data_IF_317286829545
#
_entry.id   IF_317286829545
#
_cell.length_a   1.000
_cell.length_b   1.000
_cell.length_c   1.000
_cell.angle_alpha   90.00
_cell.angle_beta   90.00
_cell.angle_gamma   90.00
#
_symmetry.space_group_name_H-M   'P 1'
#
loop_
_entity.id
_entity.type
_entity.pdbx_description
1 polymer ?
#
# COMPACT_ATOMS: atom_id res chain seq x y z
N UNK A 1 25.32 6.04 0.88
CA UNK A 1 24.13 7.38 1.87
C UNK A 1 23.37 6.48 2.45
N UNK A 2 23.22 6.56 3.60
CA UNK A 2 21.88 6.03 4.48
C UNK A 2 20.77 7.00 4.33
N UNK A 3 19.98 6.74 3.61
CA UNK A 3 18.84 7.64 3.43
C UNK A 3 17.60 7.27 5.16
N UNK A 4 17.62 8.86 5.32
CA UNK A 4 16.83 9.11 6.45
C UNK A 4 15.54 9.44 6.24
N UNK A 5 14.73 8.72 6.23
CA UNK A 5 13.24 8.57 6.26
C UNK A 5 12.52 9.06 7.90
N UNK A 6 12.62 10.18 8.58
CA UNK A 6 11.97 10.45 9.43
C UNK A 6 11.04 9.66 10.12
N UNK A 7 11.30 8.78 11.53
CA UNK A 7 10.39 7.60 12.32
C UNK A 7 10.00 6.24 11.09
N UNK A 8 10.72 6.14 10.67
CA UNK A 8 10.63 5.41 9.74
C UNK A 8 12.00 3.57 10.14
N UNK A 9 10.76 2.52 10.47
CA UNK A 9 11.66 1.17 10.45
C UNK A 9 11.55 0.59 8.86
N UNK A 10 12.82 0.15 8.81
CA UNK A 10 13.29 -0.08 6.88
C UNK A 10 14.33 -1.60 7.17
N UNK A 11 13.69 -2.33 6.37
CA UNK A 11 14.71 -3.12 5.81
C UNK A 11 16.37 -2.44 5.23
N UNK A 12 17.60 -3.38 5.05
CA UNK A 12 18.65 -2.86 4.30
C UNK A 12 17.88 -2.49 2.67
N UNK A 13 18.29 -1.57 2.69
CA UNK A 13 17.69 -0.82 0.91
C UNK A 13 19.18 -0.39 0.12
N UNK A 14 19.18 -1.37 -0.88
CA UNK A 14 20.21 -1.15 -1.97
C UNK A 14 19.64 -1.20 -3.32
N UNK A 15 19.31 -0.05 -3.61
CA UNK A 15 18.72 0.16 -5.22
C UNK A 15 19.99 -0.22 -5.72
N UNK A 16 20.00 -0.61 -7.36
CA UNK A 16 20.60 -0.53 -8.38
C UNK A 16 19.99 0.92 -9.25
N UNK A 17 20.68 0.92 -10.55
CA UNK A 17 20.03 1.99 -11.75
C UNK A 17 19.64 1.71 -12.66
N UNK A 18 18.24 1.56 -12.19
CA UNK A 18 17.27 0.32 -13.10
C UNK A 18 16.30 1.08 -12.72
N UNK A 19 15.24 1.34 -13.46
CA UNK A 19 13.29 1.43 -12.67
C UNK A 19 13.50 1.29 -11.50
N UNK A 20 12.28 2.11 -10.82
CA UNK A 20 12.30 1.57 -9.29
C UNK A 20 10.60 1.85 -9.24
N UNK A 21 9.89 1.05 -8.67
CA UNK A 21 8.79 0.50 -8.11
C UNK A 21 8.44 0.74 -6.92
N UNK A 22 7.72 1.68 -6.36
CA UNK A 22 7.93 1.84 -5.18
C UNK A 22 6.14 1.90 -4.64
N UNK A 23 5.96 0.56 -4.14
CA UNK A 23 4.34 -0.14 -3.75
C UNK A 23 3.93 -0.16 -2.67
N UNK A 24 2.87 0.50 -2.50
CA UNK A 24 1.55 0.61 -0.76
C UNK A 24 1.54 -1.13 -0.50
N UNK A 25 1.21 -1.53 0.54
CA UNK A 25 1.13 -3.04 0.93
C UNK A 25 -0.17 -2.91 1.18
N UNK A 26 -0.92 -2.53 2.30
CA UNK A 26 -2.09 -2.44 2.27
C UNK A 26 -3.30 -2.39 1.49
N UNK A 27 -4.23 -3.57 0.95
CA UNK A 27 -5.06 -3.34 -0.39
C UNK A 27 -4.45 -2.80 -1.51
N UNK A 28 -3.36 -3.05 -1.79
CA UNK A 28 -2.50 -3.13 -3.04
C UNK A 28 -1.71 -4.72 -3.20
N UNK A 29 -0.70 -4.73 -2.07
CA UNK A 29 -0.12 -6.45 -2.50
C UNK A 29 -1.26 -7.23 -1.41
N UNK A 30 -1.35 -6.50 -0.12
CA UNK A 30 -1.93 -7.74 0.71
C UNK A 30 -3.52 -7.30 0.70
N UNK A 31 -4.65 -8.27 0.75
CA UNK A 31 -5.76 -7.73 1.27
C UNK A 31 -5.61 -7.07 2.54
N UNK A 32 -6.57 -6.09 2.61
CA UNK A 32 -6.47 -5.49 3.49
C UNK A 32 -8.19 -5.56 4.33
N UNK A 33 -9.15 -4.49 3.30
CA UNK A 33 -10.42 -4.14 3.88
C UNK A 33 -11.21 -6.05 4.37
N UNK A 34 -11.21 -7.18 3.57
CA UNK A 34 -11.63 -8.24 3.35
C UNK A 34 -10.90 -9.09 4.85
N UNK A 35 -10.16 -8.98 5.12
CA UNK A 35 -9.33 -9.60 5.95
C UNK A 35 -10.11 -8.59 7.48
N UNK A 36 -9.83 -6.98 7.09
CA UNK A 36 -10.31 -6.38 8.55
C UNK A 36 -11.46 -6.77 9.07
N UNK A 37 -12.72 -6.89 7.64
CA UNK A 37 -14.29 -7.28 8.11
C UNK A 37 -14.31 -8.31 9.16
N UNK A 38 -13.70 -9.53 8.92
CA UNK A 38 -13.37 -10.82 9.12
C UNK A 38 -12.95 -10.70 10.76
N UNK A 39 -11.86 -9.65 10.96
CA UNK A 39 -11.16 -9.59 12.38
C UNK A 39 -11.83 -8.71 13.25
N UNK A 40 -12.99 -7.82 12.67
CA UNK A 40 -14.36 -7.07 13.33
C UNK A 40 -15.00 -8.07 13.67
N UNK A 41 -15.60 -8.66 12.93
CA UNK A 41 -16.82 -9.55 13.17
C UNK A 41 -16.22 -10.68 14.36
N UNK A 42 -15.41 -11.28 13.99
CA UNK A 42 -14.43 -12.01 15.39
C UNK A 42 -14.53 -11.26 16.92
N UNK A 43 -13.86 -10.15 16.83
CA UNK A 43 -14.43 -9.18 17.75
C UNK A 43 -15.58 -8.19 17.97
N UNK A 44 -16.61 -8.70 17.67
CA UNK A 44 -17.85 -8.49 18.17
C UNK A 44 -18.61 -6.99 16.86
N UNK A 45 -17.77 -7.16 16.30
CA UNK A 45 -18.31 -6.06 15.43
C UNK A 45 -18.25 -5.75 13.85
N UNK A 46 -19.03 -5.13 13.23
CA UNK A 46 -18.76 -4.77 11.64
C UNK A 46 -19.01 -3.93 10.66
N UNK A 47 -18.42 -4.37 9.68
CA UNK A 47 -17.86 -3.00 8.56
C UNK A 47 -19.37 -2.86 8.17
N UNK A 48 -19.83 -1.57 7.79
CA UNK A 48 -20.55 -1.39 6.78
C UNK A 48 -20.50 -0.30 5.72
N UNK A 49 -19.70 -0.59 4.80
CA UNK A 49 -19.21 0.50 4.36
C UNK A 49 -20.30 1.56 3.29
N UNK A 50 -20.10 2.75 3.70
CA UNK A 50 -21.05 3.71 3.11
C UNK A 50 -20.22 4.69 2.67
N UNK A 51 -19.28 4.98 2.93
CA UNK A 51 -17.58 5.93 2.50
C UNK A 51 -16.09 4.87 1.89
N UNK A 52 -14.91 5.69 1.37
CA UNK A 52 -13.84 5.50 1.61
C UNK A 52 -13.16 5.91 3.26
N UNK A 53 -13.50 5.18 4.03
CA UNK A 53 -13.29 5.27 5.37
C UNK A 53 -13.48 4.46 6.49
N UNK A 54 -12.41 4.15 7.66
CA UNK A 54 -13.23 3.30 8.53
C UNK A 54 -13.99 3.68 9.55
N UNK A 55 -13.43 5.00 10.27
CA UNK A 55 -14.30 5.68 10.95
C UNK A 55 -16.05 6.21 10.79
N UNK A 56 -16.81 6.23 11.04
CA UNK A 56 -18.15 6.12 10.62
C UNK A 56 -19.07 4.99 9.76
N UNK A 57 -18.03 3.69 9.55
CA UNK A 57 -18.13 2.99 8.77
C UNK A 57 -18.30 0.87 9.89
N UNK A 58 -17.78 1.58 11.03
CA UNK A 58 -17.88 -0.04 11.97
C UNK A 58 -18.73 0.36 13.09
N UNK A 59 -19.60 -0.83 13.02
CA UNK A 59 -20.47 -0.51 13.95
C UNK A 59 -20.45 -2.04 15.17
N UNK A 60 -21.05 -1.76 16.71
CA UNK A 60 -21.13 -2.38 17.38
C UNK A 60 -22.31 -4.27 16.95
N UNK A 61 -22.10 -4.93 16.90
CA UNK A 61 -22.56 -6.07 16.92
C UNK A 61 -23.15 -6.12 17.95
N UNK A 62 -23.00 -5.94 19.17
CA UNK A 62 -23.58 -6.21 20.90
C UNK A 62 -25.03 -5.06 20.88
N UNK A 63 -24.99 -3.40 20.52
CA UNK A 63 -26.20 -2.48 20.47
C UNK A 63 -25.83 -2.31 18.95
N UNK A 64 -25.68 -2.41 18.06
CA UNK A 64 -26.05 -1.98 16.68
C UNK A 64 -25.50 -0.19 15.92
N UNK A 65 -25.13 0.60 17.16
CA UNK A 65 -24.66 1.75 17.16
C UNK A 65 -23.27 2.05 16.67
N UNK A 66 -22.68 3.00 16.29
CA UNK A 66 -21.21 3.59 15.38
C UNK A 66 -20.52 2.84 16.65
N UNK A 67 -18.93 2.43 16.56
CA UNK A 67 -18.20 2.17 17.08
C UNK A 67 -17.07 3.65 17.13
N UNK A 68 -17.28 4.50 18.50
CA UNK A 68 -15.96 5.07 18.81
C UNK A 68 -14.71 5.32 17.72
N UNK A 69 -14.40 6.34 17.28
CA UNK A 69 -12.86 6.21 16.73
C UNK A 69 -11.58 5.66 17.31
N UNK A 70 -11.26 6.08 18.75
CA UNK A 70 -10.90 5.51 19.73
C UNK A 70 -10.88 4.23 19.73
N UNK A 71 -12.14 3.36 19.58
CA UNK A 71 -11.88 1.79 19.66
C UNK A 71 -12.17 1.64 18.32
N UNK A 72 -12.42 1.93 17.38
CA UNK A 72 -11.42 1.39 15.79
C UNK A 72 -10.37 1.61 15.75
N UNK A 73 -9.45 2.55 16.14
CA UNK A 73 -8.03 2.89 16.45
C UNK A 73 -7.67 1.44 16.86
N UNK A 74 -8.16 1.27 18.34
CA UNK A 74 -7.60 -0.17 19.02
C UNK A 74 -7.80 -1.07 18.28
N UNK A 75 -8.80 -1.18 17.64
CA UNK A 75 -9.15 -2.68 16.58
C UNK A 75 -8.31 -2.35 15.53
N UNK A 76 -7.73 -1.84 14.81
CA UNK A 76 -6.90 -1.66 13.66
C UNK A 76 -5.68 -1.74 14.28
N UNK A 77 -5.13 -1.15 15.44
CA UNK A 77 -3.95 -1.68 16.23
C UNK A 77 -3.93 -2.87 16.50
N UNK A 78 -4.78 -3.84 17.08
CA UNK A 78 -4.66 -5.28 16.98
C UNK A 78 -5.35 -5.98 15.91
N UNK A 79 -5.28 -5.26 14.90
CA UNK A 79 -5.31 -6.09 13.88
C UNK A 79 -3.59 -6.46 12.93
N UNK A 80 -3.18 -5.04 13.00
CA UNK A 80 -2.01 -4.87 12.93
C UNK A 80 -0.78 -5.84 13.53
N UNK A 81 -1.39 -6.24 14.60
CA UNK A 81 -0.37 -6.62 15.72
C UNK A 81 -0.58 -8.70 15.32
N UNK A 82 -1.59 -8.50 14.87
CA UNK A 82 -1.66 -10.35 14.41
C UNK A 82 -2.19 -10.40 13.14
N UNK A 83 -1.72 -9.39 12.60
CA UNK A 83 -2.18 -9.39 10.69
C UNK A 83 -1.95 -10.64 10.03
N UNK A 84 -0.79 -11.26 10.48
CA UNK A 84 -0.30 -12.40 9.67
C UNK A 84 -1.37 -14.15 9.89
N UNK A 85 -1.99 -13.53 11.06
CA UNK A 85 -3.68 -14.49 11.06
C UNK A 85 -4.67 -13.96 10.19
N UNK A 86 -4.44 -12.95 9.26
CA UNK A 86 -5.60 -12.54 8.67
C UNK A 86 -4.96 -12.42 7.28
N UNK A 87 -4.38 -11.52 7.26
CA UNK A 87 -4.16 -10.79 5.47
C UNK A 87 -3.71 -11.89 4.50
N UNK A 88 -3.93 -11.75 3.38
CA UNK A 88 -3.84 -12.75 2.37
C UNK A 88 -3.20 -11.82 1.29
N UNK A 89 -2.28 -12.95 0.28
CA UNK A 89 -1.94 -11.67 -0.71
C UNK A 89 -3.03 -11.39 -2.11
N UNK A 90 -2.99 -9.70 -2.38
CA UNK A 90 -4.18 -9.66 -3.32
C UNK A 90 -3.57 -10.77 -4.69
N UNK A 91 -4.87 -11.14 -5.44
CA UNK A 91 -4.61 -11.93 -6.69
C UNK A 91 -4.02 -11.59 -7.38
N UNK A 92 -2.78 -12.49 -7.99
CA UNK A 92 -1.78 -11.87 -9.27
C UNK A 92 -0.75 -11.23 -8.94
N UNK A 93 -0.66 -10.17 -7.51
CA UNK A 93 0.14 -9.50 -6.79
C UNK A 93 1.86 -10.43 -6.74
N UNK A 94 1.79 -11.13 -6.41
CA UNK A 94 3.02 -12.22 -6.16
C UNK A 94 3.51 -11.91 -7.69
N UNK A 95 2.89 -13.07 -8.59
CA UNK A 95 3.44 -13.21 -10.16
C UNK A 95 3.78 -11.90 -10.71
N UNK A 96 3.08 -10.83 -10.89
CA UNK A 96 3.43 -9.76 -11.38
C UNK A 96 4.27 -8.73 -10.43
N UNK A 97 4.92 -9.12 -9.50
CA UNK A 97 5.83 -8.14 -9.01
C UNK A 97 7.29 -9.22 -9.23
N UNK A 98 7.36 -10.36 -9.38
CA UNK A 98 8.00 -10.97 -9.94
C UNK A 98 8.71 -11.01 -10.94
N UNK A 99 7.59 -10.81 -11.97
CA UNK A 99 7.86 -10.79 -13.35
C UNK A 99 8.77 -9.16 -13.69
N UNK A 100 7.70 -8.38 -13.02
CA UNK A 100 8.51 -6.74 -12.75
C UNK A 100 10.15 -6.35 -11.99
N UNK A 101 10.11 -7.32 -11.16
CA UNK A 101 11.52 -7.21 -10.23
C UNK A 101 12.86 -8.48 -11.07
N UNK A 102 12.15 -8.54 -12.49
CA UNK A 102 13.47 -8.72 -13.51
C UNK A 102 14.04 -7.41 -14.50
N UNK A 103 12.96 -6.72 -14.33
CA UNK A 103 13.72 -5.26 -14.69
C UNK A 103 13.73 -4.24 -14.34
N UNK A 104 13.06 -4.26 -12.71
CA UNK A 104 13.33 -2.99 -11.78
C UNK A 104 13.26 -3.03 -10.53
N UNK A 105 14.17 -2.08 -9.67
CA UNK A 105 14.07 -2.48 -8.33
C UNK A 105 12.77 -2.11 -7.43
N UNK A 106 12.14 -2.70 -6.81
CA UNK A 106 11.09 -3.12 -5.85
C UNK A 106 11.14 -2.69 -4.52
N UNK A 107 10.35 -1.86 -4.07
CA UNK A 107 10.45 -1.16 -2.37
C UNK A 107 9.06 -1.40 -2.18
N UNK A 108 8.68 -1.93 -0.88
CA UNK A 108 7.25 -1.24 -0.40
C UNK A 108 7.25 -0.83 0.58
N UNK A 109 6.29 0.23 0.40
CA UNK A 109 6.23 2.07 1.66
C UNK A 109 4.81 2.25 2.02
N UNK A 110 4.87 2.10 3.03
CA UNK A 110 3.74 1.04 4.00
C UNK A 110 3.10 2.54 4.80
N UNK A 111 2.11 3.04 5.29
CA UNK A 111 1.79 3.94 6.39
C UNK A 111 1.69 3.17 7.61
N UNK A 112 1.55 1.65 7.61
CA UNK A 112 1.16 0.97 8.77
C UNK A 112 2.18 1.59 10.03
N UNK A 113 2.01 1.25 10.88
CA UNK A 113 2.62 1.95 12.19
C UNK A 113 4.22 1.34 12.43
N UNK A 114 5.39 2.23 12.47
CA UNK A 114 6.72 1.37 12.08
C UNK A 114 6.84 0.35 13.55
N UNK A 115 6.33 0.19 14.54
CA UNK A 115 6.51 -1.07 15.59
C UNK A 115 5.90 -2.56 14.57
N UNK A 116 4.97 -1.94 13.84
CA UNK A 116 4.58 -3.62 12.96
C UNK A 116 5.16 -4.24 12.13
N UNK A 117 6.56 -3.49 11.31
CA UNK A 117 7.20 -3.61 10.72
C UNK A 117 8.04 -5.39 10.57
N UNK A 118 8.46 -5.79 11.63
CA UNK A 118 9.02 -7.43 12.16
C UNK A 118 7.64 -8.30 11.61
N UNK A 119 6.42 -7.91 12.54
CA UNK A 119 5.10 -8.88 11.99
C UNK A 119 5.10 -8.77 10.31
N UNK A 120 4.91 -7.81 10.26
CA UNK A 120 4.68 -7.51 8.22
C UNK A 120 5.59 -7.95 7.17
N UNK A 121 7.00 -7.74 7.88
CA UNK A 121 8.15 -8.39 7.26
C UNK A 121 8.05 -9.88 6.83
N UNK A 122 7.73 -10.53 8.31
CA UNK A 122 7.53 -12.02 7.66
C UNK A 122 6.23 -12.35 7.23
N UNK A 123 5.09 -11.58 7.73
CA UNK A 123 4.11 -12.01 6.25
C UNK A 123 4.44 -11.66 5.07
N UNK A 124 4.70 -10.67 4.15
CA UNK A 124 5.43 -10.68 3.26
C UNK A 124 6.35 -12.05 2.75
N UNK A 125 7.14 -12.15 3.75
CA UNK A 125 8.41 -13.32 3.03
C UNK A 125 7.46 -14.63 3.30
N UNK A 126 6.27 -15.06 4.07
CA UNK A 126 5.88 -15.81 4.10
C UNK A 126 4.92 -16.22 2.81
N UNK A 127 4.74 -14.89 2.06
CA UNK A 127 3.84 -14.84 0.49
C UNK A 127 4.83 -14.96 -0.60
N UNK A 128 6.15 -14.75 -0.54
CA UNK A 128 6.96 -14.89 -1.39
C UNK A 128 7.43 -13.18 -1.62
N UNK A 129 7.11 -12.36 -0.54
CA UNK A 129 7.58 -10.99 -1.16
C UNK A 129 9.14 -10.42 -0.97
N UNK A 130 9.85 -10.56 -0.89
CA UNK A 130 11.21 -10.60 -0.37
C UNK A 130 11.90 -9.02 -1.10
N UNK A 131 10.69 -7.95 -1.12
CA UNK A 131 11.15 -6.94 -1.49
C UNK A 131 11.44 -6.17 -0.03
N UNK A 132 12.34 -5.62 -0.22
CA UNK A 132 12.81 -4.35 0.89
C UNK A 132 11.61 -3.50 1.73
N UNK A 133 11.43 -3.33 2.21
CA UNK A 133 10.37 -2.35 2.95
C UNK A 133 10.24 -1.28 3.95
N UNK A 134 9.41 -0.36 3.74
CA UNK A 134 9.63 0.81 4.79
C UNK A 134 8.52 1.07 5.59
N UNK A 135 8.39 1.08 6.47
CA UNK A 135 6.73 1.56 7.50
C UNK A 135 7.42 3.18 7.84
N UNK A 136 6.54 3.96 7.68
CA UNK A 136 6.53 4.95 8.42
C UNK A 136 4.70 5.71 7.89
N UNK A 137 5.08 6.38 9.11
CA UNK A 137 3.34 7.33 9.58
C UNK A 137 3.80 8.91 8.54
N UNK A 138 4.91 8.72 8.47
CA UNK A 138 4.82 10.14 7.77
C UNK A 138 4.35 10.13 6.30
N UNK A 139 4.32 11.58 5.49
CA UNK A 139 4.03 11.48 4.24
C UNK A 139 4.76 10.55 2.88
N UNK A 140 4.42 10.14 2.20
CA UNK A 140 4.95 9.56 1.09
C UNK A 140 5.51 10.30 0.21
N UNK A 141 5.03 11.28 0.01
CA UNK A 141 5.84 11.94 -1.29
C UNK A 141 7.30 12.16 -1.01
N UNK A 142 7.63 12.80 0.23
CA UNK A 142 9.14 12.99 1.09
C UNK A 142 9.92 11.83 0.26
N UNK A 143 9.49 10.30 1.49
CA UNK A 143 9.83 9.45 0.80
C UNK A 143 10.36 8.74 -0.19
N UNK A 144 9.59 9.16 -1.03
CA UNK A 144 9.61 8.34 -2.62
C UNK A 144 10.41 9.69 -3.54
N UNK A 145 10.82 10.81 -2.72
CA UNK A 145 12.01 11.57 -3.70
C UNK A 145 12.70 11.09 -2.90
N UNK A 146 12.98 10.60 -1.61
CA UNK A 146 14.15 10.10 -0.92
C UNK A 146 14.88 8.88 -1.98
N UNK A 147 13.82 8.60 -2.24
CA UNK A 147 14.14 6.63 -2.66
C UNK A 147 14.51 7.22 -4.72
N UNK A 148 13.75 7.77 -4.83
CA UNK A 148 14.08 8.57 -6.51
C UNK A 148 15.69 8.78 -6.08
N UNK A 149 16.16 9.47 -5.23
CA UNK A 149 17.55 10.55 -5.62
C UNK A 149 17.75 10.76 -6.70
N UNK A 150 18.90 10.91 -7.58
CA UNK A 150 19.19 11.58 -8.79
C UNK A 150 19.21 10.34 -9.95
N UNK A 151 18.30 9.88 -9.77
CA UNK A 151 18.04 8.79 -10.81
C UNK A 151 17.73 8.98 -12.18
N UNK A 152 18.35 8.46 -13.16
CA UNK A 152 17.61 8.98 -14.44
C UNK A 152 17.30 7.87 -15.09
N UNK A 153 16.05 6.67 -14.52
CA UNK A 153 15.22 5.28 -14.64
C UNK A 153 13.75 6.08 -14.30
N UNK A 154 12.83 5.22 -14.54
CA UNK A 154 11.45 5.80 -14.23
C UNK A 154 11.14 5.39 -13.01
N UNK A 155 10.16 6.23 -12.78
CA UNK A 155 9.56 5.71 -10.95
C UNK A 155 8.41 5.23 -11.30
N UNK A 156 7.99 4.55 -10.77
CA UNK A 156 6.57 4.01 -10.78
C UNK A 156 6.15 4.12 -9.02
N UNK A 157 4.83 4.71 -8.83
CA UNK A 157 4.26 4.48 -7.46
C UNK A 157 2.96 3.79 -7.46
N UNK A 158 2.83 2.70 -6.73
CA UNK A 158 1.59 2.30 -6.84
C UNK A 158 0.78 2.45 -4.85
N UNK A 159 -0.40 2.70 -5.10
CA UNK A 159 -1.15 2.94 -3.81
C UNK A 159 -2.97 3.00 -4.22
N UNK A 160 -3.61 2.63 -3.03
CA UNK A 160 -4.72 2.58 -3.24
C UNK A 160 -5.51 4.20 -2.69
N UNK A 161 -4.99 4.81 -1.84
CA UNK A 161 -5.05 6.51 -1.10
C UNK A 161 -4.15 7.50 -1.86
N UNK A 162 -5.40 8.45 -2.31
CA UNK A 162 -5.44 9.17 -3.34
C UNK A 162 -4.58 10.37 -2.96
N UNK A 163 -4.63 10.60 -1.51
CA UNK A 163 -3.82 11.66 -0.49
C UNK A 163 -2.09 11.22 -0.93
N UNK A 164 -1.90 10.06 -0.93
CA UNK A 164 -0.33 9.79 -0.77
C UNK A 164 0.20 9.72 -2.49
N UNK A 165 -1.07 9.57 -3.33
CA UNK A 165 -0.77 9.64 -4.93
C UNK A 165 -0.41 11.36 -5.32
N UNK A 166 -1.17 11.93 -4.69
CA UNK A 166 -0.84 13.82 -4.53
C UNK A 166 0.23 13.70 -3.82
N UNK A 167 0.62 13.52 -2.68
CA UNK A 167 1.62 13.90 -2.40
C UNK A 167 2.77 13.43 -3.25
N UNK A 168 3.18 12.00 -3.62
CA UNK A 168 4.61 11.84 -4.44
C UNK A 168 4.66 12.60 -5.61
N UNK A 169 3.03 12.89 -6.65
CA UNK A 169 3.29 13.77 -7.63
C UNK A 169 3.63 15.33 -7.29
N UNK A 170 3.40 15.92 -5.84
CA UNK A 170 4.04 17.32 -5.33
C UNK A 170 5.39 16.77 -5.47
N UNK A 171 5.78 15.83 -5.11
CA UNK A 171 7.55 15.85 -4.82
C UNK A 171 8.52 15.60 -6.30
N UNK A 172 7.64 14.22 -6.81
CA UNK A 172 7.82 13.56 -7.79
C UNK A 172 7.41 13.44 -9.08
N UNK A 173 6.89 14.77 -10.07
CA UNK A 173 6.20 15.08 -10.76
C UNK A 173 6.17 14.03 -11.90
N UNK A 174 7.22 13.35 -12.34
CA UNK A 174 7.75 12.56 -13.77
C UNK A 174 7.11 10.98 -12.91
N UNK A 175 6.77 11.13 -11.96
CA UNK A 175 6.58 9.23 -11.41
C UNK A 175 4.85 9.05 -12.49
N UNK A 176 5.27 8.03 -12.35
CA UNK A 176 3.63 7.23 -12.80
C UNK A 176 3.09 6.98 -11.71
N UNK A 177 1.64 7.38 -11.50
CA UNK A 177 1.09 6.99 -10.61
C UNK A 177 0.27 6.22 -11.31
N UNK A 178 -0.23 4.83 -10.09
CA UNK A 178 -1.38 4.17 -10.11
C UNK A 178 -1.77 4.12 -9.22
N UNK A 179 -3.49 3.98 -9.33
CA UNK A 179 -4.45 4.28 -8.37
C UNK A 179 -4.74 2.20 -8.60
N UNK A 180 -4.47 1.38 -7.34
CA UNK A 180 -4.95 0.43 -7.49
C UNK A 180 -5.56 -0.22 -5.85
N UNK A 181 -7.19 -0.66 -5.97
CA UNK A 181 -7.86 -1.14 -4.77
C UNK A 181 -8.40 -2.18 -5.07
N UNK A 182 -7.49 -3.39 -4.39
CA UNK A 182 -8.24 -4.91 -4.19
C UNK A 182 -9.48 -5.34 -4.30
N UNK A 183 -10.26 -4.49 -2.95
CA UNK A 183 -11.51 -4.85 -3.03
C UNK A 183 -12.62 -3.58 -3.53
N UNK A 184 -13.95 -4.79 -4.15
CA UNK A 184 -14.53 -3.90 -5.17
C UNK A 184 -15.29 -2.67 -4.77
N UNK A 185 -15.97 -3.24 -3.40
CA UNK A 185 -16.56 -2.19 -2.89
C UNK A 185 -15.90 -0.85 -2.06
N UNK A 186 -14.92 -0.99 -1.76
CA UNK A 186 -14.48 0.23 -1.31
C UNK A 186 -13.75 0.88 -2.37
N UNK A 187 -13.29 0.43 -3.76
CA UNK A 187 -13.03 0.98 -4.80
C UNK A 187 -14.27 1.92 -5.68
N UNK A 188 -15.45 1.16 -5.39
CA UNK A 188 -16.86 2.01 -5.59
C UNK A 188 -16.76 3.10 -4.64
N UNK A 189 -16.10 3.35 -3.65
CA UNK A 189 -16.69 4.10 -2.50
C UNK A 189 -15.60 5.00 -2.16
N UNK A 190 -14.26 4.86 -3.38
CA UNK A 190 -13.43 5.80 -3.16
C UNK A 190 -13.54 6.89 -4.03
N UNK A 191 -12.39 8.35 -3.60
CA UNK A 191 -12.67 9.61 -4.60
C UNK A 191 -11.57 9.32 -5.68
N UNK A 192 -12.18 9.95 -6.51
CA UNK A 192 -11.34 9.85 -7.99
C UNK A 192 -9.80 10.65 -7.46
N UNK A 193 -8.80 9.70 -8.01
CA UNK A 193 -7.68 9.98 -7.55
C UNK A 193 -6.77 11.23 -7.76
N UNK A 194 -7.68 11.97 -8.85
CA UNK A 194 -6.88 12.93 -9.44
C UNK A 194 -6.63 13.62 -10.67
N UNK A 195 -6.17 14.27 -11.24
CA UNK A 195 -5.72 14.63 -12.69
C UNK A 195 -4.20 13.59 -12.72
N UNK A 196 -3.76 13.00 -14.15
CA UNK A 196 -2.65 12.60 -13.90
C UNK A 196 -2.31 11.02 -13.19
N UNK A 197 -3.34 10.48 -12.44
CA UNK A 197 -3.03 9.52 -12.07
C UNK A 197 -3.93 8.66 -12.50
N UNK A 198 -3.27 7.49 -12.77
CA UNK A 198 -3.52 6.01 -13.78
C UNK A 198 -4.78 5.17 -13.13
N UNK A 199 -5.45 4.47 -13.06
CA UNK A 199 -6.30 4.03 -12.35
C UNK A 199 -6.26 1.81 -12.71
N UNK A 200 -5.49 1.20 -12.21
CA UNK A 200 -5.12 0.15 -12.48
C UNK A 200 -6.55 -0.55 -11.96
N UNK A 201 -6.95 -1.70 -12.73
CA UNK A 201 -7.72 -1.98 -12.18
C UNK A 201 -7.70 -3.30 -12.06
N UNK A 202 -6.62 -4.35 -11.92
CA UNK A 202 -6.09 -5.08 -11.18
C UNK A 202 -4.21 -5.15 -10.97
N UNK A 203 -3.94 -6.26 -10.81
CA UNK A 203 -2.29 -6.33 -10.96
C UNK A 203 -2.01 -6.43 -12.09
N UNK A 204 -2.80 -7.54 -13.03
CA UNK A 204 -2.23 -7.78 -14.34
C UNK A 204 -2.09 -6.66 -15.25
N UNK A 205 -3.37 -5.57 -15.50
CA UNK A 205 -3.19 -4.22 -15.64
C UNK A 205 -2.43 -3.17 -15.31
N UNK A 206 -1.91 -3.52 -14.15
CA UNK A 206 -1.15 -2.53 -13.32
C UNK A 206 0.35 -2.53 -14.17
N UNK A 207 0.53 -4.53 -14.12
CA UNK A 207 1.73 -4.68 -14.97
C UNK A 207 1.75 -4.15 -16.13
N UNK A 208 0.26 -4.27 -16.85
CA UNK A 208 0.98 -3.81 -18.37
C UNK A 208 1.33 -2.25 -18.63
N UNK A 209 0.47 -1.06 -17.76
CA UNK A 209 0.78 0.31 -17.15
C UNK A 209 2.10 0.31 -17.09
N UNK A 210 2.58 -0.29 -16.17
CA UNK A 210 4.48 -0.49 -16.02
C UNK A 210 5.38 -0.49 -17.02
N UNK A 211 5.34 -1.76 -17.68
CA UNK A 211 5.65 -1.79 -18.70
C UNK A 211 5.74 -0.90 -19.77
N UNK A 212 4.50 -0.51 -20.20
CA UNK A 212 4.46 0.88 -21.17
C UNK A 212 4.84 1.97 -20.76
N UNK A 213 5.16 2.21 -19.75
CA UNK A 213 5.91 3.69 -19.17
C UNK A 213 7.12 3.38 -19.47
N UNK A 214 7.87 2.17 -18.68
CA UNK A 214 8.83 1.55 -18.69
C UNK A 214 9.76 1.90 -20.44
N UNK A 215 8.70 1.18 -21.22
CA UNK A 215 9.20 1.31 -22.27
C UNK A 215 9.31 2.33 -23.50
N UNK A 216 8.39 3.22 -22.78
CA UNK A 216 8.39 5.02 -23.36
C UNK A 216 9.37 5.88 -22.51
N UNK A 217 10.44 5.91 -21.84
CA UNK A 217 11.40 6.02 -21.31
C UNK A 217 12.97 5.49 -21.24
N UNK A 218 12.55 4.52 -22.10
CA UNK A 218 14.05 3.85 -22.56
C UNK A 218 14.66 4.49 -23.86
#
# INVERSE_FOLDING_TARGET
MTMLIPDAEHDDLVLGERPLIVCDIDEVVLEFVTPFQAFLTANGHELRPTSFRLNGNVFSLAHGGETPADEVARLLEAFFTGQDAWQTPVLAAADSLARLSEEADIVFLTAMPPRHHAVRRQLLTLHGFDYPMIATEAAKGPAVLALHGSRDHPVVFIDDIFVNLQSVRQHVPQTLLLNLIANDIFRGLAPHPGEGVTIATDWSHAEELIRAHFAAEA
#
